data_IF_449134886569
#
_entry.id   IF_449134886569
#
_cell.length_a   1.000
_cell.length_b   1.000
_cell.length_c   1.000
_cell.angle_alpha   90.00
_cell.angle_beta   90.00
_cell.angle_gamma   90.00
#
_symmetry.space_group_name_H-M   'P 1'
#
loop_
_entity.id
_entity.type
_entity.pdbx_description
1 polymer ?
#
# COMPACT_ATOMS: atom_id res chain seq x y z
N UNK A 1 48.10 -41.43 10.95
CA UNK A 1 48.18 -39.78 10.62
C UNK A 1 46.76 -39.57 9.88
N UNK A 2 46.05 -38.69 10.46
CA UNK A 2 44.78 -38.79 9.89
C UNK A 2 44.55 -37.37 9.73
N UNK A 3 44.70 -37.21 8.92
CA UNK A 3 44.35 -35.94 7.86
C UNK A 3 43.14 -35.25 8.43
N UNK A 4 42.98 -33.89 8.82
CA UNK A 4 41.67 -32.98 9.23
C UNK A 4 41.13 -32.87 7.84
N UNK A 5 39.92 -33.16 7.75
CA UNK A 5 39.16 -32.67 6.88
C UNK A 5 38.51 -30.91 6.87
N UNK A 6 38.83 -29.90 6.97
CA UNK A 6 38.42 -28.65 7.08
C UNK A 6 37.08 -28.44 5.82
N UNK A 7 35.78 -28.86 6.15
CA UNK A 7 34.84 -28.47 6.05
C UNK A 7 34.38 -27.09 5.94
N UNK A 8 34.59 -26.29 4.53
CA UNK A 8 34.41 -24.98 4.64
C UNK A 8 32.88 -24.76 4.30
N UNK A 9 31.92 -24.40 4.80
CA UNK A 9 30.24 -23.77 4.81
C UNK A 9 30.34 -22.43 4.27
N UNK A 10 29.87 -22.69 2.95
CA UNK A 10 29.14 -21.92 2.25
C UNK A 10 27.87 -21.22 2.60
N UNK A 11 28.06 -19.80 3.25
CA UNK A 11 26.95 -19.31 4.03
C UNK A 11 26.11 -18.55 2.70
N UNK A 12 24.65 -19.35 1.87
CA UNK A 12 24.37 -18.81 0.58
C UNK A 12 23.05 -17.73 1.70
N UNK A 13 23.24 -16.49 1.27
CA UNK A 13 22.48 -15.33 1.90
C UNK A 13 21.47 -15.17 0.54
N UNK A 14 20.31 -15.68 1.49
CA UNK A 14 19.27 -15.60 0.54
C UNK A 14 18.21 -14.19 0.28
N UNK A 15 18.70 -13.56 -0.65
CA UNK A 15 17.96 -12.20 -0.52
C UNK A 15 16.46 -12.22 -0.14
N UNK A 16 15.77 -12.21 0.67
CA UNK A 16 14.30 -12.39 0.91
C UNK A 16 13.65 -10.97 -0.23
N UNK A 17 12.86 -11.42 -1.07
CA UNK A 17 11.80 -10.39 -2.08
C UNK A 17 11.46 -9.44 -0.73
N UNK A 18 11.94 -7.80 -0.69
CA UNK A 18 11.43 -6.95 -0.10
C UNK A 18 10.29 -7.01 -0.81
N UNK A 19 8.90 -7.57 -0.48
CA UNK A 19 7.70 -7.09 -0.79
C UNK A 19 7.34 -5.43 -0.53
N UNK A 20 6.91 -4.90 -1.64
CA UNK A 20 7.31 -3.44 -1.48
C UNK A 20 5.70 -3.05 -0.83
N UNK A 21 5.25 -2.51 0.07
CA UNK A 21 3.87 -2.15 0.52
C UNK A 21 3.21 -1.07 -0.33
N UNK A 22 2.07 -1.86 -1.07
CA UNK A 22 1.09 -0.70 -1.53
C UNK A 22 -0.31 -0.87 -0.91
N UNK A 23 -0.26 0.73 -0.89
CA UNK A 23 -1.56 0.85 -0.22
C UNK A 23 -2.62 1.07 -0.88
N UNK A 24 -3.92 0.86 -0.98
CA UNK A 24 -5.10 1.29 -1.33
C UNK A 24 -5.57 2.79 -0.66
N UNK A 25 -6.11 3.04 -1.64
CA UNK A 25 -6.78 4.71 -0.39
C UNK A 25 -8.01 5.26 -1.41
N UNK A 26 -9.10 5.04 -0.50
CA UNK A 26 -10.77 5.02 -1.25
C UNK A 26 -11.08 6.38 -0.34
N UNK A 27 -10.76 7.51 -0.84
CA UNK A 27 -11.23 8.60 -0.46
C UNK A 27 -12.75 9.20 -0.45
N UNK A 28 -13.32 9.51 0.38
CA UNK A 28 -15.15 10.16 -0.43
C UNK A 28 -15.42 10.95 -0.99
N UNK A 29 -14.45 11.96 -1.35
CA UNK A 29 -14.38 12.89 -2.74
C UNK A 29 -13.25 13.74 -2.64
N UNK A 30 -13.27 14.17 -3.77
CA UNK A 30 -12.41 15.41 -4.03
C UNK A 30 -13.07 16.92 -4.12
N UNK A 31 -13.97 16.80 -4.40
CA UNK A 31 -14.98 18.37 -4.67
C UNK A 31 -15.06 19.05 -3.58
N UNK A 32 -14.62 18.54 -2.44
CA UNK A 32 -14.42 19.77 -1.91
C UNK A 32 -12.95 19.70 -1.17
N UNK A 33 -12.41 20.82 -0.11
CA UNK A 33 -11.11 20.84 0.52
C UNK A 33 -10.84 20.39 1.48
N UNK A 34 -11.84 19.79 2.70
CA UNK A 34 -11.63 18.83 3.64
C UNK A 34 -10.85 17.23 3.09
N UNK A 35 -11.61 16.90 2.14
CA UNK A 35 -11.05 15.37 1.74
C UNK A 35 -9.65 16.20 0.43
N UNK A 36 -9.44 17.14 -0.38
CA UNK A 36 -8.24 17.67 -0.30
C UNK A 36 -7.26 17.75 0.25
N UNK A 37 -7.47 18.06 1.88
CA UNK A 37 -6.57 18.25 2.89
C UNK A 37 -6.60 17.21 3.65
N UNK A 38 -7.15 15.82 3.28
CA UNK A 38 -6.99 14.57 3.84
C UNK A 38 -5.97 13.63 2.56
N UNK A 39 -6.23 14.00 1.15
CA UNK A 39 -5.56 13.72 0.41
C UNK A 39 -3.64 14.14 0.54
N UNK A 40 -3.61 15.42 0.85
CA UNK A 40 -2.02 15.66 0.99
C UNK A 40 -1.64 14.82 2.03
N UNK A 41 -2.24 14.82 3.25
CA UNK A 41 -2.00 13.82 4.29
C UNK A 41 -1.35 12.38 3.77
N UNK A 42 -2.48 11.96 3.22
CA UNK A 42 -1.95 10.62 2.67
C UNK A 42 -0.68 10.77 1.86
N UNK A 43 -0.66 11.88 0.87
CA UNK A 43 0.80 11.71 0.39
C UNK A 43 1.92 12.27 0.92
N UNK A 44 1.77 13.04 1.98
CA UNK A 44 2.99 12.88 2.76
C UNK A 44 3.43 11.87 3.86
N UNK A 45 2.29 11.54 4.01
CA UNK A 45 2.57 10.21 5.22
C UNK A 45 3.33 9.17 4.64
N UNK A 46 2.56 8.99 2.82
CA UNK A 46 3.53 7.80 2.40
C UNK A 46 4.83 8.16 1.78
N UNK A 47 5.47 9.21 1.57
CA UNK A 47 6.79 9.57 1.47
C UNK A 47 7.20 9.62 2.48
N UNK A 48 6.64 9.85 3.35
CA UNK A 48 7.42 9.81 4.86
C UNK A 48 7.66 8.54 5.06
N UNK A 49 6.71 7.70 4.96
CA UNK A 49 7.04 5.85 5.14
C UNK A 49 7.80 5.36 4.26
N UNK A 50 8.08 5.98 3.14
CA UNK A 50 8.59 4.99 2.00
C UNK A 50 7.85 4.19 1.38
N UNK A 51 6.05 4.06 1.45
CA UNK A 51 4.98 3.43 0.90
C UNK A 51 4.76 3.76 -0.65
N UNK A 52 4.42 3.07 -1.22
CA UNK A 52 3.69 3.21 -2.69
C UNK A 52 2.21 3.44 -2.22
N UNK A 53 1.50 3.57 -2.89
CA UNK A 53 -0.33 3.99 -2.82
C UNK A 53 -0.71 4.34 -3.84
N UNK A 54 -2.33 3.92 -4.11
CA UNK A 54 -2.89 4.53 -5.38
C UNK A 54 -4.27 5.10 -4.58
N UNK A 55 -4.58 6.11 -5.19
CA UNK A 55 -5.81 6.81 -4.55
C UNK A 55 -6.85 7.04 -5.57
N UNK A 56 -8.27 6.52 -5.18
CA UNK A 56 -9.27 6.58 -5.64
C UNK A 56 -10.44 7.41 -4.91
N UNK A 57 -10.95 8.68 -5.61
CA UNK A 57 -12.37 9.08 -5.25
C UNK A 57 -13.74 9.10 -6.05
N UNK A 58 -15.01 9.67 -5.00
CA UNK A 58 -16.20 9.13 -6.25
C UNK A 58 -16.32 10.78 -6.02
N UNK A 59 -17.61 10.87 -6.85
CA UNK A 59 -17.99 12.41 -7.37
C UNK A 59 -18.61 13.22 -6.19
N UNK A 60 -18.91 12.73 -4.98
CA UNK A 60 -19.59 13.50 -4.20
C UNK A 60 -19.69 12.42 -2.88
N UNK A 61 -19.62 12.95 -1.97
CA UNK A 61 -20.15 12.56 -0.54
C UNK A 61 -21.40 11.71 -0.45
N UNK A 62 -22.25 11.70 -0.94
CA UNK A 62 -23.62 10.67 -1.13
C UNK A 62 -23.42 9.96 -2.05
N UNK A 63 -22.62 9.80 -2.81
CA UNK A 63 -22.34 8.43 -3.58
C UNK A 63 -21.81 7.37 -2.96
N UNK A 64 -22.84 6.75 -1.98
CA UNK A 64 -21.99 5.98 -1.03
C UNK A 64 -21.92 4.34 -2.12
N UNK A 65 -22.74 3.82 -2.80
CA UNK A 65 -22.96 2.47 -4.07
C UNK A 65 -21.87 2.98 -4.87
N UNK A 66 -21.29 3.87 -5.39
CA UNK A 66 -20.12 4.33 -6.49
C UNK A 66 -19.34 3.98 -5.46
N UNK A 67 -18.82 4.86 -4.44
CA UNK A 67 -18.10 4.29 -3.44
C UNK A 67 -17.50 3.02 -3.03
N UNK A 68 -18.70 1.80 -2.61
CA UNK A 68 -18.47 0.65 -2.75
C UNK A 68 -17.73 -0.17 -3.67
N UNK A 69 -18.43 0.25 -4.94
CA UNK A 69 -18.01 -0.44 -6.14
C UNK A 69 -16.59 0.05 -6.74
N UNK A 70 -16.05 1.27 -6.31
CA UNK A 70 -14.54 1.41 -6.37
C UNK A 70 -13.53 0.77 -5.24
N UNK A 71 -14.21 0.62 -3.98
CA UNK A 71 -13.60 -0.13 -2.91
C UNK A 71 -13.46 -1.43 -3.79
N UNK A 72 -14.58 -2.36 -3.99
CA UNK A 72 -14.33 -3.47 -4.60
C UNK A 72 -13.10 -3.93 -5.57
N UNK A 73 -13.49 -2.95 -6.66
CA UNK A 73 -12.31 -2.99 -8.01
C UNK A 73 -10.87 -2.73 -6.96
N UNK A 74 -10.76 -2.11 -6.42
CA UNK A 74 -9.47 -1.34 -5.50
C UNK A 74 -8.94 -2.72 -4.94
N UNK A 75 -9.40 -3.51 -4.04
CA UNK A 75 -9.50 -4.90 -3.36
C UNK A 75 -9.38 -5.44 -4.25
N UNK A 76 -9.44 -6.14 -5.20
CA UNK A 76 -9.03 -6.79 -6.93
C UNK A 76 -7.61 -6.87 -6.98
N UNK A 77 -7.28 -5.13 -6.32
CA UNK A 77 -5.24 -5.57 -6.80
C UNK A 77 -4.83 -5.51 -5.75
N UNK A 78 -5.58 -6.04 -4.67
CA UNK A 78 -4.79 -7.03 -3.71
C UNK A 78 -3.94 -5.90 -2.94
N UNK A 79 -4.01 -4.86 -1.99
CA UNK A 79 -3.13 -4.04 -1.01
C UNK A 79 -2.97 -4.31 0.01
N UNK A 80 -1.75 -4.14 -0.02
CA UNK A 80 -1.14 -4.76 1.41
C UNK A 80 -2.27 -4.11 2.70
N UNK A 81 -2.43 -2.72 2.70
CA UNK A 81 -3.82 -2.69 3.39
C UNK A 81 -4.43 -1.57 2.66
N UNK A 82 -5.84 -1.61 2.96
CA UNK A 82 -6.93 -0.71 2.56
C UNK A 82 -7.16 0.55 3.32
N UNK A 83 -7.14 2.18 3.38
CA UNK A 83 -7.37 2.81 3.82
C UNK A 83 -8.61 3.46 3.19
N UNK A 84 -9.82 3.72 3.96
CA UNK A 84 -11.12 4.04 3.56
C UNK A 84 -11.40 5.33 4.61
N UNK A 85 -12.34 5.96 3.75
CA UNK A 85 -13.03 7.00 4.37
C UNK A 85 -14.25 6.97 4.22
N UNK A 86 -15.04 6.31 5.24
CA UNK A 86 -16.51 5.82 5.26
C UNK A 86 -17.63 7.57 5.37
#
# INVERSE_FOLDING_TARGET
MLKKLAATTVAVLIALPVHAETYGVLMKTLANPFWGAMELGVREGAEAAGVEYYLQAVESDQAAEPQLNVCNTMLERQPDAMITAA
#
